data_IF_738415366075
#
_entry.id   IF_738415366075
#
_cell.length_a   1.000
_cell.length_b   1.000
_cell.length_c   1.000
_cell.angle_alpha   90.00
_cell.angle_beta   90.00
_cell.angle_gamma   90.00
#
_symmetry.space_group_name_H-M   'P 1'
#
loop_
_entity.id
_entity.type
_entity.pdbx_description
1 polymer ?
#
# COMPACT_ATOMS: atom_id res chain seq x y z
N UNK A 1 -41.99 5.55 38.55
CA UNK A 1 -41.07 7.11 38.72
C UNK A 1 -41.45 7.33 39.84
N UNK A 2 -40.67 8.00 40.72
CA UNK A 2 -41.09 8.55 42.26
C UNK A 2 -40.52 9.73 41.85
N UNK A 3 -40.67 11.26 42.38
CA UNK A 3 -39.77 12.23 42.96
C UNK A 3 -40.85 12.56 44.39
N UNK A 4 -40.00 12.95 45.30
CA UNK A 4 -40.04 12.95 46.91
C UNK A 4 -39.99 14.25 47.07
N UNK A 5 -40.67 15.17 48.17
CA UNK A 5 -39.96 15.87 49.28
C UNK A 5 -39.24 15.47 50.12
N UNK A 6 -37.82 16.37 50.28
CA UNK A 6 -37.10 15.93 51.55
C UNK A 6 -36.95 16.38 52.67
N UNK A 7 -38.24 17.17 52.78
CA UNK A 7 -38.69 18.39 53.66
C UNK A 7 -39.68 17.63 55.04
N UNK A 8 -38.75 17.28 55.85
CA UNK A 8 -39.57 16.87 56.94
C UNK A 8 -40.67 17.61 57.89
N UNK A 9 -41.98 17.18 57.79
CA UNK A 9 -42.99 18.09 58.60
C UNK A 9 -43.05 17.47 59.57
N UNK A 10 -42.96 18.69 61.03
CA UNK A 10 -43.05 18.24 62.25
C UNK A 10 -44.41 18.19 62.45
N UNK A 11 -45.47 18.25 61.97
CA UNK A 11 -47.13 18.03 62.37
C UNK A 11 -47.86 16.56 61.61
N UNK A 12 -46.91 15.86 61.01
CA UNK A 12 -47.31 14.77 60.35
C UNK A 12 -47.64 13.71 61.33
N UNK A 13 -48.72 13.12 61.32
CA UNK A 13 -48.91 11.97 62.51
C UNK A 13 -48.23 10.64 61.93
N UNK A 14 -48.03 9.49 62.75
CA UNK A 14 -47.35 8.82 62.62
C UNK A 14 -47.27 7.60 61.39
N UNK A 15 -48.89 7.78 60.91
CA UNK A 15 -48.84 6.97 59.64
C UNK A 15 -48.48 8.14 58.28
N UNK A 16 -48.62 9.30 58.22
CA UNK A 16 -48.17 10.02 57.04
C UNK A 16 -46.52 10.08 57.18
N UNK A 17 -46.08 10.11 58.47
CA UNK A 17 -44.70 10.09 58.38
C UNK A 17 -44.01 9.02 57.95
N UNK A 18 -44.26 7.74 58.28
CA UNK A 18 -43.94 5.85 57.62
C UNK A 18 -44.15 5.82 56.15
N UNK A 19 -45.27 7.14 55.97
CA UNK A 19 -45.59 7.40 54.21
C UNK A 19 -45.02 8.40 53.56
N UNK A 20 -44.65 9.39 54.06
CA UNK A 20 -43.80 9.93 53.72
C UNK A 20 -42.00 9.64 53.89
N UNK A 21 -41.01 8.92 54.54
CA UNK A 21 -40.07 8.57 53.99
C UNK A 21 -39.89 7.05 53.63
N UNK A 22 -41.12 6.79 53.12
CA UNK A 22 -41.39 5.13 51.96
C UNK A 22 -41.29 6.05 50.93
N UNK A 23 -41.94 6.87 50.52
CA UNK A 23 -41.81 7.92 49.26
C UNK A 23 -40.20 8.35 49.08
N UNK A 24 -39.60 8.94 49.72
CA UNK A 24 -38.12 9.67 49.65
C UNK A 24 -37.22 8.21 49.59
N UNK A 25 -37.17 7.17 50.64
CA UNK A 25 -36.70 6.07 50.08
C UNK A 25 -36.99 5.39 48.47
N UNK A 26 -37.85 5.69 47.93
CA UNK A 26 -38.19 5.18 46.56
C UNK A 26 -37.87 6.27 45.36
N UNK A 27 -37.87 7.52 46.19
CA UNK A 27 -37.23 8.85 44.82
C UNK A 27 -35.56 8.39 44.91
N UNK A 28 -35.01 8.33 46.12
CA UNK A 28 -33.76 8.04 46.24
C UNK A 28 -32.95 6.69 45.33
N UNK A 29 -33.62 5.42 45.63
CA UNK A 29 -33.77 4.59 45.01
C UNK A 29 -34.12 4.27 43.14
N UNK A 30 -34.74 5.29 42.94
CA UNK A 30 -34.57 5.56 41.03
C UNK A 30 -33.83 6.72 40.68
N UNK A 31 -33.66 7.31 41.61
CA UNK A 31 -32.47 8.59 40.62
C UNK A 31 -33.86 9.75 40.84
N UNK A 32 -34.56 10.14 41.74
CA UNK A 32 -35.55 11.21 41.65
C UNK A 32 -36.47 10.74 40.15
N UNK A 33 -36.32 9.74 39.55
CA UNK A 33 -36.98 9.26 38.36
C UNK A 33 -38.44 10.46 37.72
N UNK A 34 -38.22 11.61 37.05
CA UNK A 34 -39.63 11.56 36.18
C UNK A 34 -39.30 12.18 35.09
N UNK A 35 -41.00 12.69 34.34
CA UNK A 35 -40.56 13.22 33.15
C UNK A 35 -40.34 15.38 32.95
N UNK A 36 -40.43 15.31 34.14
CA UNK A 36 -39.81 16.54 34.62
C UNK A 36 -38.97 17.24 36.19
N UNK A 37 -38.34 17.80 35.72
CA UNK A 37 -36.72 18.58 36.86
C UNK A 37 -37.97 18.09 38.60
N UNK A 38 -37.33 17.72 39.42
CA UNK A 38 -37.57 17.79 40.49
C UNK A 38 -37.72 19.20 41.42
N UNK A 39 -39.21 19.29 41.90
CA UNK A 39 -39.22 20.27 42.28
C UNK A 39 -38.09 20.98 43.63
N UNK A 40 -37.97 20.11 44.50
CA UNK A 40 -37.11 20.49 45.40
C UNK A 40 -35.44 19.86 44.56
N UNK A 41 -34.36 20.76 44.64
CA UNK A 41 -33.14 20.75 43.79
C UNK A 41 -32.30 21.07 45.03
N UNK A 42 -31.30 19.80 45.15
CA UNK A 42 -29.99 19.83 46.21
C UNK A 42 -28.45 19.69 44.93
N UNK A 43 -27.82 20.19 45.67
CA UNK A 43 -26.32 20.23 44.53
C UNK A 43 -25.63 18.52 44.25
N UNK A 44 -25.52 18.61 43.40
CA UNK A 44 -24.93 16.57 43.20
C UNK A 44 -26.03 16.20 42.83
N UNK A 45 -27.05 16.10 43.02
CA UNK A 45 -27.82 14.93 43.00
C UNK A 45 -28.27 14.25 41.88
N UNK A 46 -28.29 12.68 41.55
CA UNK A 46 -28.84 12.47 41.01
C UNK A 46 -30.53 12.90 39.70
N UNK A 47 -30.55 12.86 38.94
CA UNK A 47 -31.80 12.88 38.17
C UNK A 47 -32.47 12.01 36.77
N UNK A 48 -32.51 10.93 36.95
CA UNK A 48 -33.07 10.29 35.62
C UNK A 48 -34.35 10.97 35.01
N UNK A 49 -33.65 11.41 33.85
CA UNK A 49 -35.06 12.56 33.37
C UNK A 49 -35.53 11.36 32.35
N UNK A 50 -37.00 10.74 32.19
CA UNK A 50 -37.51 9.71 31.56
C UNK A 50 -38.27 10.58 30.08
N UNK A 51 -38.35 11.86 29.96
CA UNK A 51 -38.89 12.35 28.96
C UNK A 51 -37.91 12.36 28.01
N UNK A 52 -36.59 12.45 28.00
CA UNK A 52 -35.25 12.51 27.37
C UNK A 52 -34.75 11.38 27.25
N UNK A 53 -34.98 10.20 28.03
CA UNK A 53 -34.04 9.05 28.34
C UNK A 53 -32.21 9.35 28.82
N UNK A 54 -32.60 10.64 30.12
CA UNK A 54 -30.82 10.53 30.33
C UNK A 54 -30.90 10.82 31.25
N UNK A 55 -29.59 10.60 31.99
CA UNK A 55 -29.24 10.52 33.47
C UNK A 55 -28.25 12.08 33.54
N UNK A 56 -29.18 13.38 34.57
CA UNK A 56 -28.40 14.47 35.08
C UNK A 56 -28.22 14.09 36.02
N UNK A 57 -27.06 14.96 36.73
CA UNK A 57 -26.67 15.65 38.12
C UNK A 57 -26.62 17.17 37.99
N UNK A 58 -27.57 17.51 38.97
CA UNK A 58 -26.92 18.65 39.62
C UNK A 58 -26.07 19.33 39.80
N UNK A 59 -25.59 20.80 39.55
CA UNK A 59 -24.02 21.30 39.54
C UNK A 59 -24.21 21.82 40.88
N UNK A 60 -22.92 21.99 40.97
CA UNK A 60 -22.36 22.32 42.93
C UNK A 60 -23.00 23.57 43.29
N UNK A 61 -22.83 24.38 42.22
CA UNK A 61 -24.17 25.77 42.70
C UNK A 61 -25.83 25.31 42.39
N UNK A 62 -26.39 24.59 42.59
CA UNK A 62 -28.13 23.84 42.66
C UNK A 62 -28.34 25.43 41.47
N UNK A 63 -27.94 25.30 40.64
CA UNK A 63 -28.54 26.48 39.63
C UNK A 63 -28.87 25.89 38.13
N UNK A 64 -28.19 24.73 37.90
CA UNK A 64 -28.26 24.04 36.53
C UNK A 64 -27.89 22.57 36.54
N UNK A 65 -28.56 21.64 35.33
CA UNK A 65 -28.49 20.01 35.42
C UNK A 65 -26.98 19.78 34.29
N UNK A 66 -26.23 18.96 34.48
CA UNK A 66 -25.15 18.24 33.82
C UNK A 66 -25.72 16.90 33.73
N UNK A 67 -25.81 16.98 32.14
CA UNK A 67 -25.97 15.18 31.46
C UNK A 67 -24.97 14.80 31.75
N UNK A 68 -24.88 13.23 32.00
CA UNK A 68 -23.80 12.35 32.34
C UNK A 68 -23.70 11.84 31.27
N UNK A 69 -25.12 11.17 30.57
CA UNK A 69 -25.25 10.65 29.63
C UNK A 69 -26.41 9.87 29.44
N UNK A 70 -26.77 9.26 28.06
CA UNK A 70 -28.12 8.94 27.52
C UNK A 70 -28.05 7.42 27.81
N UNK A 71 -29.76 6.64 28.27
CA UNK A 71 -30.28 5.37 28.12
C UNK A 71 -30.99 5.16 26.28
N UNK A 72 -30.35 3.45 26.02
CA UNK A 72 -31.53 3.71 25.06
C UNK A 72 -32.16 2.07 25.91
N UNK A 73 -33.06 1.93 26.50
CA UNK A 73 -34.04 1.26 26.70
C UNK A 73 -34.06 0.04 26.12
N UNK A 74 -34.37 0.08 25.00
CA UNK A 74 -34.54 -0.87 23.50
C UNK A 74 -33.67 -1.91 23.20
N UNK A 75 -32.40 -1.17 23.24
CA UNK A 75 -30.79 -1.53 22.85
C UNK A 75 -30.20 -2.18 24.55
N UNK A 76 -31.15 -1.66 25.75
CA UNK A 76 -29.80 -1.69 27.09
C UNK A 76 -28.70 -1.00 26.99
N UNK A 77 -28.79 -0.14 26.61
CA UNK A 77 -27.14 1.07 26.49
C UNK A 77 -26.81 2.13 26.90
N UNK A 78 -26.16 2.43 27.41
CA UNK A 78 -25.80 3.83 28.25
C UNK A 78 -24.46 4.56 26.82
N UNK A 79 -25.31 5.91 26.51
CA UNK A 79 -23.80 6.58 26.00
C UNK A 79 -23.44 7.89 26.99
N UNK A 80 -22.61 7.97 27.29
CA UNK A 80 -21.51 8.80 27.99
C UNK A 80 -21.79 10.38 27.35
N UNK A 81 -22.53 11.19 27.70
CA UNK A 81 -22.21 12.66 27.37
C UNK A 81 -21.30 12.99 27.30
N UNK A 82 -20.67 13.75 25.85
CA UNK A 82 -19.50 14.85 25.82
C UNK A 82 -18.53 14.29 25.21
N UNK A 83 -18.66 12.63 25.07
CA UNK A 83 -18.33 11.48 23.59
C UNK A 83 -18.60 12.54 22.38
N UNK A 84 -17.42 13.07 21.61
CA UNK A 84 -17.57 13.44 20.33
C UNK A 84 -18.18 11.74 19.53
N UNK A 85 -19.11 11.50 19.05
CA UNK A 85 -18.80 10.20 17.78
C UNK A 85 -18.77 11.15 16.89
N UNK A 86 -17.77 10.67 16.62
CA UNK A 86 -16.72 11.66 15.32
C UNK A 86 -17.65 10.87 13.99
N UNK A 87 -17.94 11.97 13.30
CA UNK A 87 -18.35 12.18 11.90
C UNK A 87 -16.97 11.34 11.30
N UNK A 88 -17.44 10.49 9.91
CA UNK A 88 -16.68 9.84 9.32
C UNK A 88 -15.42 11.01 8.48
N UNK A 89 -16.04 12.24 8.11
CA UNK A 89 -15.25 12.82 8.12
C UNK A 89 -13.97 13.70 9.28
N UNK A 90 -14.43 13.26 10.16
CA UNK A 90 -13.33 14.03 11.09
C UNK A 90 -12.57 12.41 11.67
N UNK A 91 -13.17 11.48 11.35
CA UNK A 91 -12.17 10.10 11.56
C UNK A 91 -11.13 9.79 9.88
N UNK A 92 -11.46 10.47 8.78
CA UNK A 92 -10.40 10.55 7.90
C UNK A 92 -9.34 11.64 8.03
N UNK A 93 -10.06 13.05 9.00
CA UNK A 93 -9.02 14.06 8.75
C UNK A 93 -7.87 13.67 10.06
N UNK A 94 -6.76 14.09 9.03
CA UNK A 94 -5.18 13.13 9.57
C UNK A 94 -4.36 14.28 10.28
N UNK A 95 -5.25 15.50 10.46
CA UNK A 95 -4.44 16.52 10.90
C UNK A 95 -5.20 17.19 11.99
N UNK A 96 -6.50 16.36 12.47
CA UNK A 96 -7.16 17.04 13.82
C UNK A 96 -6.60 16.07 15.11
N UNK A 97 -6.34 17.69 15.53
CA UNK A 97 -6.01 17.66 16.88
C UNK A 97 -6.97 17.18 18.16
N UNK A 98 -8.02 16.45 18.11
CA UNK A 98 -8.78 16.20 18.78
C UNK A 98 -8.75 14.77 19.44
N UNK A 99 -8.49 14.30 20.77
CA UNK A 99 -7.88 13.23 21.06
C UNK A 99 -8.90 12.25 21.17
N UNK A 100 -8.77 10.81 20.64
CA UNK A 100 -9.54 9.80 20.37
C UNK A 100 -9.47 8.45 19.48
N UNK A 101 -8.64 8.68 18.51
CA UNK A 101 -8.62 7.88 17.14
C UNK A 101 -7.13 7.57 16.61
N UNK A 102 -6.86 6.72 17.43
CA UNK A 102 -5.73 5.70 16.26
C UNK A 102 -6.89 4.32 16.52
N UNK A 103 -7.53 4.11 15.66
CA UNK A 103 -8.35 2.98 15.24
C UNK A 103 -7.64 2.05 14.53
N UNK A 104 -7.26 0.42 15.27
CA UNK A 104 -5.87 -0.70 14.95
C UNK A 104 -6.60 -0.70 12.95
N UNK A 105 -7.61 0.12 12.84
CA UNK A 105 -7.78 -0.07 11.20
C UNK A 105 -7.24 1.29 10.78
N UNK A 106 -7.18 2.34 11.04
CA UNK A 106 -6.77 3.59 10.44
C UNK A 106 -5.66 3.28 10.24
N UNK A 107 -4.63 2.56 12.10
CA UNK A 107 -3.72 2.22 12.24
C UNK A 107 -2.77 1.81 10.25
N UNK A 108 -3.48 0.34 10.30
CA UNK A 108 -3.27 -0.51 8.97
C UNK A 108 -3.72 -0.07 8.22
N UNK A 109 -4.60 1.24 7.84
CA UNK A 109 -4.59 1.55 6.48
C UNK A 109 -3.08 2.50 6.65
N UNK A 110 -2.92 3.36 7.52
CA UNK A 110 -1.92 4.39 7.37
C UNK A 110 -0.18 2.96 7.01
N UNK A 111 -0.13 2.19 7.74
CA UNK A 111 0.68 1.45 7.56
C UNK A 111 0.81 0.84 5.86
N UNK A 112 -0.95 0.43 5.57
CA UNK A 112 -0.82 0.14 4.42
C UNK A 112 -0.64 1.19 3.23
N UNK A 113 -0.72 2.12 3.28
CA UNK A 113 -0.68 3.50 2.63
C UNK A 113 1.09 3.75 2.25
N UNK A 114 1.54 3.51 3.60
CA UNK A 114 3.05 3.83 3.40
C UNK A 114 3.51 2.46 3.50
N UNK A 115 3.35 1.56 3.36
CA UNK A 115 4.31 0.11 3.60
C UNK A 115 4.67 0.29 2.07
N UNK A 116 6.27 0.08 1.88
CA UNK A 116 6.99 0.05 0.46
C UNK A 116 6.08 -1.36 -0.12
N UNK A 117 6.06 -1.21 -1.49
CA UNK A 117 4.87 -2.50 -2.19
C UNK A 117 6.15 -3.85 -1.89
N UNK A 118 5.77 -4.63 -1.17
CA UNK A 118 6.15 -6.01 -1.15
C UNK A 118 7.20 -5.70 -1.98
N UNK A 119 8.28 -6.25 -1.76
CA UNK A 119 9.57 -6.59 -2.62
C UNK A 119 8.76 -7.85 -3.80
N UNK A 120 8.99 -7.84 -4.87
CA UNK A 120 8.38 -9.21 -5.22
C UNK A 120 10.00 -9.69 -5.75
N UNK A 121 9.98 -11.07 -5.23
CA UNK A 121 11.47 -11.70 -5.53
C UNK A 121 11.91 -12.54 -6.34
N UNK A 122 10.55 -12.91 -7.18
CA UNK A 122 10.97 -13.29 -8.36
C UNK A 122 11.27 -12.54 -9.22
N UNK A 123 12.00 -13.00 -10.40
CA UNK A 123 11.63 -12.40 -12.09
C UNK A 123 10.35 -12.09 -12.24
N UNK A 124 9.86 -10.41 -12.27
CA UNK A 124 8.47 -9.97 -12.72
C UNK A 124 8.59 -9.14 -14.13
N UNK A 125 7.37 -8.77 -14.76
CA UNK A 125 7.11 -7.47 -15.65
C UNK A 125 7.75 -6.62 -14.99
N UNK A 126 8.87 -5.52 -15.75
CA UNK A 126 9.56 -4.16 -15.30
C UNK A 126 8.59 -3.03 -14.81
N UNK A 127 7.27 -3.03 -15.38
CA UNK A 127 5.72 -2.27 -15.32
C UNK A 127 5.09 -3.18 -14.22
N UNK A 128 5.08 -4.37 -14.19
CA UNK A 128 4.32 -4.91 -12.71
C UNK A 128 4.83 -4.35 -11.66
N UNK A 129 3.32 -3.45 -11.03
CA UNK A 129 2.92 -2.96 -9.33
C UNK A 129 2.72 -4.13 -8.82
N UNK A 130 1.88 -4.89 -9.34
CA UNK A 130 1.10 -5.72 -8.38
C UNK A 130 0.86 -7.30 -8.80
N UNK A 131 1.11 -8.11 -8.21
CA UNK A 131 0.64 -9.84 -8.96
C UNK A 131 -0.58 -9.57 -9.80
N UNK A 132 -0.62 -10.25 -10.59
CA UNK A 132 -1.72 -10.38 -11.53
C UNK A 132 -2.32 -8.69 -12.27
N UNK A 133 -1.59 -7.86 -11.87
CA UNK A 133 -2.54 -6.38 -12.70
C UNK A 133 -2.15 -6.70 -14.48
N UNK A 134 -1.97 -7.57 -14.93
CA UNK A 134 -1.53 -7.66 -16.66
C UNK A 134 -0.57 -6.92 -16.66
N UNK A 135 0.49 -6.90 -16.21
CA UNK A 135 1.48 -5.94 -16.33
C UNK A 135 2.37 -7.21 -17.58
N UNK A 136 2.38 -7.03 -18.73
CA UNK A 136 3.53 -7.86 -19.69
C UNK A 136 5.20 -7.72 -20.02
N UNK A 137 5.28 -6.41 -19.33
CA UNK A 137 7.06 -6.03 -19.62
C UNK A 137 7.19 -5.94 -21.12
N UNK A 138 6.35 -5.84 -22.33
CA UNK A 138 6.72 -5.78 -23.69
C UNK A 138 7.39 -4.59 -23.61
N UNK A 139 8.63 -4.32 -24.91
CA UNK A 139 9.38 -3.24 -24.70
C UNK A 139 9.14 -3.04 -26.31
N UNK A 140 8.78 -4.29 -27.18
CA UNK A 140 8.60 -4.65 -28.42
C UNK A 140 7.57 -5.78 -28.72
N UNK A 141 7.35 -5.87 -29.88
CA UNK A 141 6.27 -6.48 -30.99
C UNK A 141 6.72 -6.39 -31.80
N UNK A 142 6.92 -7.31 -32.64
CA UNK A 142 6.73 -6.96 -34.06
C UNK A 142 5.65 -6.51 -35.01
N UNK A 143 4.51 -7.11 -34.22
CA UNK A 143 3.44 -7.11 -34.84
C UNK A 143 2.72 -5.73 -34.82
N UNK A 144 3.37 -5.03 -33.46
CA UNK A 144 2.96 -3.94 -33.48
C UNK A 144 3.81 -2.35 -33.46
N UNK A 145 4.73 -2.90 -33.62
CA UNK A 145 6.27 -2.22 -33.36
C UNK A 145 6.14 -1.99 -35.28
N UNK A 146 6.54 -3.29 -36.02
CA UNK A 146 7.19 -3.60 -37.35
C UNK A 146 8.65 -3.74 -37.48
N UNK A 147 9.59 -3.19 -38.21
CA UNK A 147 10.47 -3.32 -38.26
C UNK A 147 11.52 -2.28 -37.92
N UNK A 148 12.66 -2.52 -36.66
CA UNK A 148 13.29 -1.71 -35.78
C UNK A 148 14.63 -2.18 -36.25
N UNK A 149 15.59 -1.05 -36.13
CA UNK A 149 16.71 -0.87 -36.14
C UNK A 149 17.17 -1.60 -34.98
N UNK A 150 16.52 -0.72 -33.66
CA UNK A 150 16.91 -1.44 -32.35
C UNK A 150 16.35 -1.02 -31.63
N UNK A 151 16.00 -2.04 -29.93
CA UNK A 151 14.75 -1.74 -29.14
C UNK A 151 16.15 -0.89 -28.12
N UNK A 152 15.38 -0.34 -27.22
CA UNK A 152 16.17 0.55 -26.28
C UNK A 152 15.10 0.05 -24.72
N UNK A 153 15.66 -0.37 -23.75
CA UNK A 153 15.19 -0.47 -22.58
C UNK A 153 14.00 1.42 -21.88
N UNK A 154 13.27 0.80 -21.10
CA UNK A 154 13.21 2.08 -20.14
C UNK A 154 14.94 2.27 -18.97
N UNK A 155 15.00 3.47 -18.65
CA UNK A 155 15.68 3.76 -17.76
C UNK A 155 15.74 2.80 -16.46
N UNK A 156 17.16 2.08 -15.85
CA UNK A 156 17.14 1.25 -14.77
C UNK A 156 17.01 2.30 -13.53
N UNK A 157 16.42 1.40 -12.74
CA UNK A 157 16.07 2.26 -11.24
C UNK A 157 16.93 1.47 -10.48
N UNK A 158 17.67 2.28 -9.30
CA UNK A 158 18.17 1.76 -8.93
C UNK A 158 18.11 0.74 -7.37
N UNK A 159 18.77 -0.50 -7.35
CA UNK A 159 18.53 -1.47 -6.30
C UNK A 159 17.57 -2.92 -6.96
N UNK A 160 17.50 -2.67 -8.51
CA UNK A 160 16.98 -4.08 -9.38
C UNK A 160 18.33 -4.22 -10.31
N UNK A 161 17.97 -5.82 -10.63
CA UNK A 161 18.62 -6.29 -12.05
C UNK A 161 17.51 -5.97 -12.28
N UNK A 162 17.86 -6.31 -14.20
CA UNK A 162 17.14 -6.61 -15.37
C UNK A 162 17.10 -7.42 -15.96
N UNK A 163 16.50 -8.18 -16.48
CA UNK A 163 16.83 -9.49 -17.35
C UNK A 163 15.73 -8.59 -19.39
N UNK A 164 16.79 -8.72 -19.92
CA UNK A 164 15.95 -8.47 -21.37
C UNK A 164 15.95 -10.47 -21.94
N UNK A 165 14.36 -10.49 -22.09
CA UNK A 165 14.08 -11.79 -22.70
C UNK A 165 13.60 -11.79 -24.24
N UNK A 166 14.22 -12.78 -24.96
CA UNK A 166 13.69 -12.35 -26.31
C UNK A 166 12.99 -13.73 -27.16
N UNK A 167 11.88 -13.42 -27.72
CA UNK A 167 11.20 -14.49 -28.54
C UNK A 167 11.43 -14.28 -29.51
N UNK A 168 11.29 -15.32 -29.95
CA UNK A 168 11.61 -15.70 -31.69
C UNK A 168 11.69 -14.26 -32.36
N UNK A 169 12.72 -13.99 -32.09
CA UNK A 169 13.64 -12.44 -33.03
C UNK A 169 14.02 -13.41 -34.28
N UNK A 170 13.94 -12.56 -35.31
CA UNK A 170 15.01 -12.27 -36.27
C UNK A 170 15.59 -11.30 -37.06
N UNK A 171 16.46 -11.30 -37.52
CA UNK A 171 16.54 -10.11 -38.38
C UNK A 171 16.57 -9.64 -40.67
N UNK A 172 16.77 -8.83 -41.06
CA UNK A 172 16.26 -8.63 -42.39
C UNK A 172 18.14 -8.82 -43.31
N UNK A 173 18.56 -9.20 -42.25
CA UNK A 173 19.95 -9.26 -43.00
C UNK A 173 20.46 -10.24 -44.09
N UNK A 174 21.24 -10.16 -44.97
CA UNK A 174 21.13 -10.91 -46.36
C UNK A 174 22.55 -12.41 -45.46
N UNK A 175 23.42 -11.93 -44.52
CA UNK A 175 24.39 -12.23 -43.63
C UNK A 175 24.28 -12.74 -42.42
N UNK A 176 24.68 -13.94 -41.94
CA UNK A 176 24.48 -14.35 -40.73
C UNK A 176 24.99 -13.07 -39.42
N UNK A 177 24.28 -12.43 -38.45
CA UNK A 177 24.61 -11.04 -38.00
C UNK A 177 24.45 -11.23 -36.78
N UNK A 178 25.60 -11.07 -35.62
CA UNK A 178 24.95 -11.13 -34.10
C UNK A 178 23.71 -10.87 -33.54
N UNK A 179 23.43 -10.92 -32.84
CA UNK A 179 22.50 -10.36 -31.33
C UNK A 179 23.39 -9.70 -30.65
N UNK A 180 23.43 -8.08 -30.51
CA UNK A 180 23.70 -7.33 -29.57
C UNK A 180 22.90 -6.73 -28.26
N UNK A 181 23.00 -6.90 -26.88
CA UNK A 181 22.73 -6.20 -26.20
C UNK A 181 23.91 -5.62 -25.18
N UNK A 182 23.76 -4.25 -25.27
CA UNK A 182 24.28 -3.60 -25.08
C UNK A 182 24.15 -2.20 -23.89
N UNK A 183 24.66 -2.09 -22.98
CA UNK A 183 24.31 -1.33 -21.81
C UNK A 183 24.88 0.33 -22.13
N UNK A 184 23.87 0.99 -22.17
CA UNK A 184 24.60 2.86 -22.01
C UNK A 184 25.11 3.30 -20.74
N UNK A 185 26.37 3.59 -21.27
CA UNK A 185 27.61 3.98 -20.02
C UNK A 185 27.20 5.51 -19.66
N UNK A 186 26.42 6.28 -18.47
CA UNK A 186 26.23 6.95 -18.10
C UNK A 186 27.47 8.04 -18.26
N UNK A 187 28.57 7.71 -17.94
CA UNK A 187 29.46 8.79 -17.73
C UNK A 187 30.73 8.82 -19.03
N UNK A 188 30.53 7.65 -19.62
CA UNK A 188 31.24 7.42 -21.32
C UNK A 188 30.25 8.07 -22.42
N UNK A 189 28.86 8.41 -22.06
CA UNK A 189 27.79 8.87 -22.89
C UNK A 189 27.51 7.84 -23.81
N UNK A 190 27.72 6.66 -23.82
CA UNK A 190 27.87 5.49 -25.23
C UNK A 190 27.54 4.11 -25.12
N UNK A 191 26.89 3.61 -25.90
CA UNK A 191 26.97 2.09 -25.60
C UNK A 191 28.12 1.09 -25.68
N UNK A 192 28.03 0.62 -24.79
CA UNK A 192 28.87 -0.61 -24.59
C UNK A 192 28.48 -2.36 -24.90
N UNK A 193 28.52 -3.19 -25.17
CA UNK A 193 27.95 -4.29 -25.34
C UNK A 193 28.38 -5.77 -25.35
N UNK A 194 27.94 -6.48 -25.37
CA UNK A 194 28.32 -8.27 -25.22
C UNK A 194 27.30 -8.47 -26.43
N UNK A 195 28.53 -9.37 -27.55
CA UNK A 195 27.74 -10.59 -28.20
C UNK A 195 26.93 -11.28 -27.54
N UNK A 196 25.33 -11.68 -27.48
CA UNK A 196 24.94 -12.61 -27.09
C UNK A 196 25.41 -14.25 -27.13
N UNK A 197 25.45 -14.43 -28.18
CA UNK A 197 25.90 -15.57 -28.97
C UNK A 197 27.27 -15.92 -29.53
N UNK A 198 27.75 -16.47 -29.77
CA UNK A 198 28.95 -18.12 -30.34
C UNK A 198 28.83 -18.16 -31.56
N UNK A 199 27.49 -18.06 -31.66
CA UNK A 199 26.88 -18.41 -33.34
C UNK A 199 26.32 -17.74 -34.21
N UNK A 200 26.57 -16.49 -34.75
CA UNK A 200 25.59 -15.42 -35.21
C UNK A 200 24.51 -16.63 -36.41
N UNK A 201 23.24 -16.01 -36.09
CA UNK A 201 21.94 -16.74 -37.02
C UNK A 201 21.61 -16.31 -38.40
N UNK A 202 21.39 -17.45 -39.21
CA UNK A 202 21.02 -16.61 -40.32
C UNK A 202 19.43 -16.05 -40.44
N UNK A 203 18.90 -14.95 -41.30
CA UNK A 203 17.95 -14.30 -41.47
C UNK A 203 16.43 -15.48 -40.81
N UNK A 204 16.71 -16.45 -41.54
CA UNK A 204 15.82 -17.57 -41.57
C UNK A 204 15.81 -18.92 -39.54
N UNK A 205 16.61 -17.93 -39.01
CA UNK A 205 16.46 -18.95 -37.79
C UNK A 205 15.29 -17.85 -36.94
N UNK A 206 15.01 -18.17 -35.98
CA UNK A 206 14.57 -17.55 -34.71
C UNK A 206 14.99 -17.57 -33.44
N UNK A 207 15.54 -16.52 -32.88
CA UNK A 207 16.21 -16.36 -31.71
C UNK A 207 15.33 -16.54 -30.27
N UNK A 208 15.90 -17.13 -29.24
CA UNK A 208 14.77 -17.58 -28.07
C UNK A 208 16.20 -17.00 -26.74
N UNK A 209 15.71 -16.90 -25.60
CA UNK A 209 16.58 -16.38 -24.55
C UNK A 209 16.74 -15.50 -23.91
N UNK A 210 17.72 -15.18 -22.80
CA UNK A 210 17.51 -13.97 -21.98
C UNK A 210 18.68 -13.46 -21.48
N UNK A 211 18.91 -12.58 -21.51
CA UNK A 211 20.34 -11.74 -20.36
C UNK A 211 20.05 -10.85 -19.40
N UNK A 212 20.68 -10.64 -18.23
CA UNK A 212 20.81 -10.37 -17.32
C UNK A 212 21.81 -9.24 -17.17
N UNK A 213 21.23 -7.74 -16.74
CA UNK A 213 22.23 -6.97 -16.51
C UNK A 213 22.43 -7.11 -14.90
N UNK A 214 23.15 -7.36 -14.48
CA UNK A 214 23.56 -7.62 -13.02
C UNK A 214 24.14 -6.22 -12.34
N UNK A 215 22.76 -5.95 -11.00
CA UNK A 215 23.43 -4.66 -10.53
C UNK A 215 23.92 -3.42 -11.75
N UNK A 216 22.72 -3.07 -12.47
CA UNK A 216 23.14 -2.06 -13.34
C UNK A 216 23.13 -0.57 -13.13
N UNK A 217 22.87 -0.01 -11.69
CA UNK A 217 22.67 0.96 -11.10
C UNK A 217 23.62 1.18 -9.87
N UNK A 218 24.28 0.02 -9.47
CA UNK A 218 25.82 0.04 -9.00
C UNK A 218 27.03 0.74 -9.51
N UNK A 219 27.58 1.47 -8.90
CA UNK A 219 28.75 2.27 -9.51
C UNK A 219 29.74 1.28 -9.68
N UNK A 220 30.80 1.06 -10.82
CA UNK A 220 31.39 0.38 -11.20
C UNK A 220 32.21 0.31 -12.47
N UNK A 221 34.00 -0.26 -11.83
CA UNK A 221 34.56 0.21 -12.92
C UNK A 221 33.85 -1.62 -13.92
N UNK A 222 33.96 -2.63 -13.84
CA UNK A 222 33.09 -3.41 -14.24
C UNK A 222 31.58 -4.01 -13.90
N UNK A 223 30.95 -3.84 -14.77
CA UNK A 223 29.92 -4.52 -15.32
C UNK A 223 29.41 -5.69 -15.81
N UNK A 224 28.28 -6.82 -15.05
CA UNK A 224 28.22 -7.86 -15.75
C UNK A 224 27.18 -7.83 -16.64
N UNK A 225 26.80 -8.68 -17.91
CA UNK A 225 25.96 -8.95 -18.51
C UNK A 225 25.85 -10.26 -18.49
N UNK A 226 25.04 -11.00 -18.30
CA UNK A 226 25.12 -12.62 -17.75
C UNK A 226 24.15 -12.98 -18.60
N UNK A 227 24.57 -14.40 -19.48
CA UNK A 227 23.38 -14.74 -20.50
C UNK A 227 22.74 -15.96 -19.22
N UNK A 228 21.16 -15.65 -19.31
CA UNK A 228 20.31 -16.76 -18.44
C UNK A 228 20.02 -17.77 -19.13
N UNK A 229 19.74 -17.42 -20.85
CA UNK A 229 19.23 -18.97 -21.17
C UNK A 229 19.52 -18.29 -22.58
N UNK A 230 19.37 -19.57 -23.63
CA UNK A 230 19.33 -19.06 -24.84
C UNK A 230 18.67 -19.95 -25.77
N UNK A 231 18.47 -19.70 -26.71
CA UNK A 231 17.75 -21.14 -28.26
C UNK A 231 17.66 -20.27 -29.59
N UNK A 232 17.32 -21.53 -30.29
CA UNK A 232 17.42 -21.25 -32.02
C UNK A 232 16.23 -22.15 -32.34
N UNK A 233 15.43 -22.07 -33.02
CA UNK A 233 14.22 -22.58 -33.81
C UNK A 233 15.14 -23.74 -34.73
N UNK A 234 15.03 -24.65 -34.65
CA UNK A 234 15.99 -26.18 -35.05
C UNK A 234 16.86 -26.62 -34.57
N UNK A 235 17.29 -27.07 -32.88
CA UNK A 235 17.36 -27.25 -31.59
C UNK A 235 19.27 -27.74 -31.90
N UNK A 236 20.01 -27.74 -30.82
CA UNK A 236 20.92 -28.57 -30.64
C UNK A 236 22.12 -27.06 -30.90
N UNK A 237 22.52 -27.11 -29.60
CA UNK A 237 23.90 -25.90 -29.39
C UNK A 237 24.11 -26.36 -28.34
N UNK A 238 24.90 -27.20 -27.32
CA UNK A 238 25.30 -27.01 -26.32
C UNK A 238 26.57 -26.44 -26.45
N UNK A 239 26.66 -25.03 -25.45
CA UNK A 239 27.83 -24.40 -25.71
C UNK A 239 28.30 -23.42 -24.49
N UNK A 240 29.39 -23.03 -23.82
CA UNK A 240 29.89 -22.79 -22.65
C UNK A 240 29.13 -20.80 -22.15
N UNK A 241 28.56 -20.74 -21.02
CA UNK A 241 28.16 -19.94 -20.76
C UNK A 241 29.51 -18.34 -21.24
N UNK A 242 28.45 -17.56 -21.58
CA UNK A 242 29.18 -16.32 -22.05
C UNK A 242 29.35 -15.53 -21.40
N UNK A 243 29.55 -15.78 -20.15
CA UNK A 243 29.60 -14.92 -18.96
C UNK A 243 30.54 -13.36 -19.60
N UNK A 244 30.27 -12.30 -19.73
CA UNK A 244 31.23 -11.27 -20.09
C UNK A 244 31.04 -10.13 -19.51
N UNK A 245 32.10 -9.79 -18.86
CA UNK A 245 32.42 -8.31 -18.03
C UNK A 245 32.61 -7.65 -18.65
N UNK A 246 31.99 -6.25 -18.87
CA UNK A 246 32.26 -5.02 -19.30
C UNK A 246 33.24 -4.18 -18.58
N UNK A 247 34.35 -4.25 -18.79
CA UNK A 247 35.68 -3.04 -18.36
C UNK A 247 35.56 -1.87 -18.84
N UNK A 248 35.36 -0.94 -18.06
CA UNK A 248 35.35 0.25 -18.52
C UNK A 248 36.48 1.18 -17.55
N UNK A 249 37.39 2.51 -18.02
CA UNK A 249 38.47 3.28 -18.03
C UNK A 249 37.95 4.01 -16.58
N UNK A 250 36.73 4.33 -16.79
CA UNK A 250 35.79 4.99 -15.49
C UNK A 250 34.70 4.17 -14.38
N UNK A 251 34.87 4.78 -13.55
CA UNK A 251 33.85 3.57 -12.69
C UNK A 251 32.50 4.81 -13.27
N UNK A 252 31.34 3.83 -13.02
CA UNK A 252 30.02 4.65 -13.42
C UNK A 252 28.99 3.35 -13.54
N UNK A 253 28.06 4.16 -13.51
CA UNK A 253 26.25 3.47 -13.85
C UNK A 253 26.09 3.06 -15.25
N UNK A 254 25.06 1.54 -15.34
CA UNK A 254 24.28 1.37 -16.58
C UNK A 254 22.73 1.87 -16.10
N UNK A 255 22.75 3.20 -17.31
CA UNK A 255 21.47 3.63 -17.34
C UNK A 255 20.40 3.25 -17.59
N UNK A 256 20.35 2.69 -19.16
CA UNK A 256 19.43 1.54 -19.56
C UNK A 256 20.27 0.88 -20.70
N UNK A 257 19.77 -0.41 -21.08
CA UNK A 257 19.84 -1.67 -22.63
C UNK A 257 19.59 -0.83 -23.79
N UNK A 258 20.15 -1.93 -25.00
CA UNK A 258 19.41 -2.25 -26.18
C UNK A 258 20.35 -2.86 -27.02
N UNK A 259 18.71 -3.34 -27.46
CA UNK A 259 18.80 -4.74 -28.01
C UNK A 259 18.89 -4.25 -29.38
N UNK A 260 19.47 -5.22 -30.56
CA UNK A 260 20.10 -4.77 -31.92
C UNK A 260 20.96 -6.11 -32.56
N UNK A 261 20.46 -6.13 -33.71
CA UNK A 261 21.77 -6.75 -34.94
C UNK A 261 22.62 -6.15 -35.12
N UNK A 262 24.07 -6.62 -34.71
CA UNK A 262 25.27 -5.89 -35.41
C UNK A 262 25.39 -5.46 -36.67
N UNK A 263 24.30 -5.89 -37.31
CA UNK A 263 23.94 -5.36 -38.71
C UNK A 263 22.39 -5.70 -39.43
N UNK A 264 21.75 -5.14 -40.26
CA UNK A 264 20.43 -5.18 -40.34
C UNK A 264 19.27 -4.42 -39.38
N UNK A 265 18.16 -4.99 -39.23
CA UNK A 265 17.11 -4.63 -38.54
C UNK A 265 16.45 -5.67 -38.12
N UNK A 266 15.98 -5.41 -37.16
CA UNK A 266 15.03 -6.85 -36.57
C UNK A 266 13.53 -6.39 -36.70
N UNK A 267 13.41 -8.01 -37.70
CA UNK A 267 11.87 -8.37 -38.49
C UNK A 267 11.26 -8.90 -38.01
N UNK A 268 11.36 -9.34 -36.97
CA UNK A 268 10.10 -10.66 -36.36
C UNK A 268 10.49 -10.22 -34.62
N UNK A 269 9.50 -11.20 -34.38
CA UNK A 269 9.61 -11.53 -32.91
C UNK A 269 9.40 -10.70 -31.80
N UNK A 270 9.39 -11.22 -30.48
CA UNK A 270 8.95 -10.09 -29.12
C UNK A 270 10.36 -10.05 -28.67
N UNK A 271 10.69 -8.82 -27.70
CA UNK A 271 10.93 -8.10 -26.22
C UNK A 271 10.26 -8.24 -25.32
N UNK A 272 10.63 -8.54 -24.41
CA UNK A 272 10.37 -9.03 -22.81
C UNK A 272 11.46 -7.95 -21.87
N UNK A 273 11.23 -7.12 -20.79
CA UNK A 273 12.38 -6.69 -20.06
C UNK A 273 11.25 -6.87 -18.71
N UNK A 274 12.00 -7.83 -17.98
CA UNK A 274 12.05 -8.22 -16.79
C UNK A 274 12.84 -7.51 -15.62
N UNK A 275 12.56 -7.65 -14.05
CA UNK A 275 13.24 -7.08 -13.25
C UNK A 275 13.19 -7.99 -11.96
N UNK A 276 13.82 -7.89 -10.94
CA UNK A 276 13.97 -8.65 -10.04
C UNK A 276 14.58 -7.63 -8.44
N UNK A 277 13.97 -7.12 -7.40
CA UNK A 277 14.56 -6.73 -6.34
C UNK A 277 16.20 -7.45 -5.94
N UNK A 278 17.26 -6.60 -5.31
CA UNK A 278 18.54 -6.95 -5.00
C UNK A 278 17.91 -8.00 -3.08
N UNK A 279 18.29 -9.11 -3.48
CA UNK A 279 18.45 -9.51 -1.86
C UNK A 279 19.19 -8.88 -0.97
N UNK A 280 19.57 -7.96 -0.79
CA UNK A 280 20.48 -6.94 -0.28
C UNK A 280 20.07 -5.60 0.52
N UNK A 281 18.56 -5.51 0.75
CA UNK A 281 17.97 -4.58 1.10
C UNK A 281 16.56 -4.97 2.07
N UNK A 282 17.04 -5.91 2.97
CA UNK A 282 16.29 -6.33 4.10
C UNK A 282 16.60 -5.61 5.75
#
# INVERSE_FOLDING_TARGET
MSQATYITDPTRTRAQARSFFSAVLQAIASNNSGATAPAETYPHMFWADTATATLKQRNAANSGWITIGSFDQAAGTFTPAGLAQLSEAQAADDTSQVFGQVSGQRLAQAVAAHAPAAPIEAWHPYDMVSPGDGAGGVIYDHATDGTVLSVETPSFEDGYEYAVKVEALSHNHSIATPLLIEAWLETTGAYSGIRMETGAPSSSVLLYGSAQFVLPREIGFVHRIAQLSNGFSGGGGAWTAAEADVTHPAAQKIGRGRVRFAAGSIDAGRITLLRRREYVTG
#
